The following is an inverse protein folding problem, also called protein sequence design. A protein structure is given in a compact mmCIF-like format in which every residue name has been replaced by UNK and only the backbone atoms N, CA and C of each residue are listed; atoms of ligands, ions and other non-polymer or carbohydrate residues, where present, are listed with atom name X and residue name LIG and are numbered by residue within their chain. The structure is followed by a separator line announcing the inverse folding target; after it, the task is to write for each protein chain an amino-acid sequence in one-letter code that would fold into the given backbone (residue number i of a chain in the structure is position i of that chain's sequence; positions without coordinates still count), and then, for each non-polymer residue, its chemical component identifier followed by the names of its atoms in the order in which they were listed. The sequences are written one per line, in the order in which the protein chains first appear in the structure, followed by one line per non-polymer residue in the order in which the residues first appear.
data_IF_905754093990
#
_entry.id   IF_905754093990
#
_cell.length_a   1.000
_cell.length_b   1.000
_cell.length_c   1.000
_cell.angle_alpha   90.00
_cell.angle_beta   90.00
_cell.angle_gamma   90.00
#
_symmetry.space_group_name_H-M   'P 1'
#
loop_
_entity.id
_entity.type
_entity.pdbx_description
1 polymer ?
#
# COMPACT_ATOMS: atom_id res chain seq x y z
N UNK A 1 13.62 -10.62 4.73
CA UNK A 1 12.29 -11.46 5.47
C UNK A 1 10.87 -9.47 5.22
N UNK A 2 11.37 -8.40 5.25
CA UNK A 2 10.47 -7.36 4.71
C UNK A 2 11.01 -6.80 3.12
N UNK A 3 11.53 -7.28 2.51
CA UNK A 3 12.51 -6.56 1.72
C UNK A 3 11.18 -6.80 0.40
N UNK A 4 10.01 -8.05 0.64
CA UNK A 4 8.76 -7.80 -0.58
C UNK A 4 7.99 -7.16 0.08
N UNK A 5 7.47 -7.14 1.07
CA UNK A 5 7.06 -5.71 1.66
C UNK A 5 7.75 -4.36 1.24
N UNK A 6 8.51 -4.31 1.50
CA UNK A 6 9.66 -2.70 1.58
C UNK A 6 9.30 -2.48 -0.45
N UNK A 7 9.40 -3.37 -1.01
CA UNK A 7 9.33 -3.30 -2.71
C UNK A 7 7.90 -3.27 -3.16
N UNK A 8 6.91 -3.67 -2.31
CA UNK A 8 5.45 -3.80 -2.82
C UNK A 8 5.21 -2.40 -2.09
N UNK A 9 5.26 -2.00 -1.14
CA UNK A 9 5.06 -0.90 -0.71
C UNK A 9 5.51 0.40 -1.39
N UNK A 10 6.70 0.36 -1.75
CA UNK A 10 8.01 1.38 -2.51
C UNK A 10 7.09 1.63 -4.47
N UNK A 11 6.98 0.99 -4.37
CA UNK A 11 6.13 0.72 -5.93
C UNK A 11 3.94 1.10 -5.88
N UNK A 12 3.54 1.04 -4.45
CA UNK A 12 2.67 1.77 -4.43
C UNK A 12 3.14 3.66 -4.19
N UNK A 13 3.98 4.00 -3.45
CA UNK A 13 4.08 5.17 -3.24
C UNK A 13 4.62 5.98 -4.00
N UNK A 14 6.03 5.11 -5.09
CA UNK A 14 6.08 5.67 -6.70
C UNK A 14 5.21 6.08 -7.21
N UNK A 15 3.87 5.12 -7.25
CA UNK A 15 3.16 5.82 -8.46
C UNK A 15 2.25 7.05 -7.62
N UNK A 16 2.15 7.18 -6.64
CA UNK A 16 1.91 8.15 -5.92
C UNK A 16 2.82 9.35 -5.59
N UNK A 17 3.87 9.50 -6.00
CA UNK A 17 4.44 10.12 -5.90
C UNK A 17 5.00 10.84 -7.10
N UNK A 18 5.05 12.54 -6.89
CA UNK A 18 4.55 12.92 -8.30
C UNK A 18 4.14 13.36 -9.19
N UNK A 19 2.44 13.43 -8.92
CA UNK A 19 1.52 13.30 -9.32
C UNK A 19 1.32 14.89 -9.09
N UNK A 20 1.58 15.66 -8.09
CA UNK A 20 1.64 17.04 -7.75
C UNK A 20 -0.46 17.29 -7.10
N UNK A 21 -1.28 16.80 -7.58
CA UNK A 21 -2.29 16.09 -6.46
C UNK A 21 -2.93 14.69 -6.74
N UNK A 22 -3.50 13.88 -5.59
CA UNK A 22 -4.19 12.74 -5.81
C UNK A 22 -5.45 13.09 -5.69
N UNK A 23 -5.72 12.14 -6.54
CA UNK A 23 -7.71 12.02 -6.55
C UNK A 23 -8.31 10.97 -5.27
N UNK A 24 -9.59 10.90 -4.64
CA UNK A 24 -10.03 10.01 -4.26
C UNK A 24 -9.62 8.88 -4.42
N UNK A 25 -9.57 8.42 -6.10
CA UNK A 25 -9.92 7.43 -6.47
C UNK A 25 -8.71 6.82 -6.44
N UNK A 26 -7.32 7.46 -6.82
CA UNK A 26 -5.94 7.22 -6.19
C UNK A 26 -5.60 7.22 -5.21
N UNK A 27 -6.22 6.96 -4.15
CA UNK A 27 -5.58 7.63 -2.49
C UNK A 27 -6.51 5.83 -2.61
N UNK A 28 -7.86 5.63 -2.99
CA UNK A 28 -8.55 5.03 -2.49
C UNK A 28 -7.85 2.95 -3.17
N UNK A 29 -7.36 3.36 -4.61
CA UNK A 29 -6.98 2.14 -5.19
C UNK A 29 -5.71 1.93 -4.69
N UNK A 30 -4.21 3.03 -3.88
CA UNK A 30 -3.30 2.15 -3.17
C UNK A 30 -3.32 1.61 -1.87
N UNK A 31 -4.61 2.47 -0.83
CA UNK A 31 -4.70 1.77 0.06
C UNK A 31 -5.55 0.47 0.25
N UNK A 32 -6.18 -0.02 -1.38
CA UNK A 32 -6.54 -0.92 -1.29
C UNK A 32 -5.21 -2.55 -1.78
N UNK A 33 -4.47 -1.37 -2.22
CA UNK A 33 -3.04 -2.73 -2.51
C UNK A 33 -2.12 -2.73 -1.78
N UNK A 34 -2.66 -1.54 -0.67
CA UNK A 34 -1.51 -2.09 0.71
C UNK A 34 -1.92 -2.60 1.93
N UNK A 35 -3.39 -2.99 1.80
CA UNK A 35 -4.07 -3.64 2.46
C UNK A 35 -3.76 -5.37 2.56
N UNK A 36 -3.92 -5.64 0.54
CA UNK A 36 -3.20 -6.73 0.30
C UNK A 36 -1.90 -7.27 0.58
N UNK A 37 -1.57 -6.16 0.63
CA UNK A 37 0.43 -6.08 0.36
C UNK A 37 0.64 -6.50 2.10
N UNK A 38 -0.07 -6.12 3.07
CA UNK A 38 -0.21 -6.27 4.09
C UNK A 38 -0.67 -7.43 4.76
N UNK A 39 -1.84 -8.21 4.20
CA UNK A 39 -2.10 -9.50 4.63
C UNK A 39 -0.79 -10.31 4.02
N UNK A 40 -0.76 -10.39 2.74
CA UNK A 40 0.42 -11.20 2.06
C UNK A 40 1.60 -11.49 2.90
N UNK A 41 1.97 -10.87 3.89
CA UNK A 41 3.48 -10.36 4.83
C UNK A 41 2.66 -11.17 5.87
N UNK A 42 1.64 -11.74 5.84
CA UNK A 42 1.33 -12.71 7.35
C UNK A 42 1.23 -11.33 8.47
N UNK A 43 0.46 -10.06 7.88
CA UNK A 43 0.28 -9.15 9.28
C UNK A 43 -1.05 -9.66 9.68
N UNK A 44 -1.11 -8.89 10.99
CA UNK A 44 -2.37 -9.34 11.58
C UNK A 44 -3.58 -8.72 10.97
N UNK A 45 -4.68 -9.14 10.98
CA UNK A 45 -5.68 -8.49 10.47
C UNK A 45 -6.31 -7.24 11.25
N UNK A 46 -6.08 -7.05 12.45
CA UNK A 46 -6.47 -6.26 13.33
C UNK A 46 -5.66 -4.88 12.63
N UNK A 47 -4.54 -5.25 12.30
CA UNK A 47 -3.51 -3.90 11.74
C UNK A 47 -3.76 -3.37 10.67
N UNK A 48 -4.25 -3.88 9.57
CA UNK A 48 -4.41 -3.96 8.35
C UNK A 48 -6.24 -3.23 8.23
N UNK A 49 -7.02 -3.21 9.32
CA UNK A 49 -8.37 -2.65 9.20
C UNK A 49 -8.10 -1.67 9.92
N UNK A 50 -7.74 -1.44 11.01
CA UNK A 50 -7.35 0.10 11.84
C UNK A 50 -6.14 0.55 10.68
#
# INVERSE_FOLDING_TARGET
MFDNLTEQLGGVFDRLTGRGSLSEKDVKSALREIRLALLDADVALPVVKD
#
